data_IF_395407701074
#
_entry.id   IF_395407701074
#
_cell.length_a   1.000
_cell.length_b   1.000
_cell.length_c   1.000
_cell.angle_alpha   90.00
_cell.angle_beta   90.00
_cell.angle_gamma   90.00
#
_symmetry.space_group_name_H-M   'P 1'
#
loop_
_entity.id
_entity.type
_entity.pdbx_description
1 polymer ?
#
# COMPACT_ATOMS: atom_id res chain seq x y z
N UNK A 1 -0.78 -21.37 -5.70
CA UNK A 1 -2.08 -20.89 -5.25
C UNK A 1 -2.48 -19.60 -5.99
N UNK A 2 -3.54 -18.99 -5.77
CA UNK A 2 -4.04 -17.68 -6.91
C UNK A 2 -3.74 -16.68 -5.68
N UNK A 3 -2.76 -15.55 -6.10
CA UNK A 3 -1.89 -14.70 -5.43
C UNK A 3 -3.58 -13.54 -5.17
N UNK A 4 -3.35 -13.13 -3.60
CA UNK A 4 -4.46 -12.27 -3.49
C UNK A 4 -4.36 -10.93 -4.59
N UNK A 5 -3.32 -10.55 -4.92
CA UNK A 5 -3.35 -9.47 -6.05
C UNK A 5 -4.32 -9.69 -7.09
N UNK A 6 -4.32 -10.41 -7.56
CA UNK A 6 -5.07 -10.77 -9.04
C UNK A 6 -6.63 -10.01 -8.78
N UNK A 7 -7.56 -10.43 -7.93
CA UNK A 7 -8.48 -9.96 -6.94
C UNK A 7 -8.42 -8.96 -5.67
N UNK A 8 -7.91 -7.80 -6.36
CA UNK A 8 -8.20 -6.83 -5.07
C UNK A 8 -9.34 -5.81 -4.65
N UNK A 9 -10.34 -6.53 -5.34
CA UNK A 9 -11.59 -6.02 -4.88
C UNK A 9 -12.52 -6.95 -4.05
N UNK A 10 -11.75 -8.30 -3.69
CA UNK A 10 -12.22 -9.20 -2.68
C UNK A 10 -10.98 -9.06 -1.63
N UNK A 11 -9.80 -9.19 -2.31
CA UNK A 11 -8.80 -9.14 -0.95
C UNK A 11 -8.05 -7.93 -0.31
N UNK A 12 -8.51 -6.94 -1.23
CA UNK A 12 -8.38 -5.65 -0.79
C UNK A 12 -8.80 -5.00 0.39
N UNK A 13 -7.73 -4.27 1.02
CA UNK A 13 -8.27 -3.30 2.63
C UNK A 13 -7.90 -2.10 1.60
N UNK A 14 -8.85 -1.30 2.24
CA UNK A 14 -9.67 -0.22 2.27
C UNK A 14 -8.59 1.27 2.84
N UNK A 15 -8.14 2.06 2.40
CA UNK A 15 -7.75 3.33 3.67
C UNK A 15 -8.25 4.40 2.69
N UNK A 16 -8.89 5.16 2.53
CA UNK A 16 -9.65 6.21 2.00
C UNK A 16 -10.22 5.70 0.45
N UNK A 17 -9.39 6.26 -0.28
CA UNK A 17 -8.95 6.13 -1.56
C UNK A 17 -7.65 4.82 -2.34
N UNK A 18 -7.18 4.86 -1.42
CA UNK A 18 -6.23 3.61 -1.44
C UNK A 18 -6.52 2.44 -1.14
N UNK A 19 -6.44 1.21 -1.85
CA UNK A 19 -6.13 -0.22 -1.43
C UNK A 19 -4.88 -0.98 -1.25
N UNK A 20 -5.16 -1.12 -0.27
CA UNK A 20 -3.81 -2.09 0.06
C UNK A 20 -4.17 -3.96 -0.08
N UNK A 21 -3.35 -4.88 -1.16
CA UNK A 21 -3.31 -6.48 -1.31
C UNK A 21 -2.27 -6.99 -1.02
N UNK A 22 -2.25 -7.50 0.36
CA UNK A 22 -0.92 -8.23 1.19
C UNK A 22 -1.00 -10.02 0.63
N UNK A 23 0.38 -10.38 0.06
CA UNK A 23 0.41 -11.48 -0.35
C UNK A 23 1.44 -11.98 0.91
N UNK A 24 0.94 -13.24 1.49
CA UNK A 24 1.48 -13.57 3.38
C UNK A 24 2.89 -14.75 2.50
N UNK A 25 2.24 -15.46 1.58
CA UNK A 25 3.01 -16.67 1.12
C UNK A 25 4.47 -15.87 0.61
N UNK A 26 3.95 -14.80 -0.95
CA UNK A 26 5.42 -14.37 -1.18
C UNK A 26 5.96 -13.12 -0.58
N UNK A 27 5.52 -12.70 0.44
CA UNK A 27 6.26 -11.63 1.60
C UNK A 27 6.15 -10.10 0.78
N UNK A 28 4.88 -10.13 0.26
CA UNK A 28 5.13 -8.74 -0.52
C UNK A 28 3.46 -8.11 -0.93
N UNK A 29 2.86 -6.91 -1.04
CA UNK A 29 2.51 -5.95 -1.20
C UNK A 29 2.19 -5.33 -2.33
N UNK A 30 0.84 -5.22 -3.18
CA UNK A 30 0.42 -4.28 -3.87
C UNK A 30 -0.71 -3.20 -3.04
N UNK A 31 -0.04 -2.12 -3.61
CA UNK A 31 -0.53 -1.11 -3.32
C UNK A 31 -1.67 -0.34 -4.49
N UNK A 32 -2.91 -0.16 -4.77
CA UNK A 32 -3.46 0.53 -5.50
C UNK A 32 -3.94 2.18 -5.11
N UNK A 33 -3.60 3.04 -5.20
CA UNK A 33 -3.77 4.58 -5.31
C UNK A 33 -4.36 5.66 -6.67
N UNK A 34 -5.08 6.52 -6.21
CA UNK A 34 -5.67 7.48 -6.94
C UNK A 34 -3.63 8.47 -7.35
N UNK A 35 -3.43 8.26 -8.78
CA UNK A 35 -2.64 8.97 -9.29
C UNK A 35 -3.04 10.32 -10.20
N UNK A 36 -1.84 10.89 -10.77
CA UNK A 36 -2.44 12.08 -11.40
C UNK A 36 -2.30 11.04 -13.00
N UNK A 37 -2.83 11.27 -13.73
CA UNK A 37 -3.19 11.19 -14.79
C UNK A 37 -2.50 12.48 -16.02
N UNK A 38 -2.67 12.54 -17.19
CA UNK A 38 -3.09 13.70 -17.92
C UNK A 38 -4.27 14.65 -17.72
N UNK A 39 -4.10 16.02 -17.57
CA UNK A 39 -4.78 17.16 -17.43
C UNK A 39 -5.81 16.50 -16.76
N UNK A 40 -5.86 16.67 -15.45
CA UNK A 40 -7.28 16.82 -14.26
C UNK A 40 -7.71 14.94 -14.49
N UNK A 41 -6.95 13.75 -15.29
CA UNK A 41 -7.45 12.47 -14.71
C UNK A 41 -6.88 12.15 -13.17
N UNK A 42 -7.91 11.55 -13.10
CA UNK A 42 -7.42 10.30 -11.45
C UNK A 42 -7.74 8.95 -12.12
N UNK A 43 -6.29 8.41 -12.36
CA UNK A 43 -5.57 6.88 -13.17
C UNK A 43 -5.58 6.64 -11.89
N UNK A 44 -5.73 4.93 -11.33
CA UNK A 44 -5.59 4.28 -10.18
C UNK A 44 -4.20 4.06 -11.02
N UNK A 45 -3.14 4.45 -9.82
CA UNK A 45 -1.68 3.91 -10.13
C UNK A 45 -1.27 2.26 -9.45
N UNK A 46 -0.34 1.63 -9.65
CA UNK A 46 -0.56 0.83 -8.69
C UNK A 46 1.08 0.43 -8.84
N UNK A 47 1.42 -0.01 -7.34
CA UNK A 47 2.69 -0.29 -6.91
C UNK A 47 3.01 -1.13 -6.20
N UNK A 48 3.94 -2.25 -6.81
CA UNK A 48 4.44 -3.41 -5.84
C UNK A 48 5.43 -3.41 -4.50
N UNK A 49 5.34 -3.70 -3.84
CA UNK A 49 6.71 -3.59 -2.60
C UNK A 49 6.88 -4.94 -2.39
N UNK A 50 8.06 -5.72 -3.03
CA UNK A 50 8.18 -6.88 -2.67
C UNK A 50 8.78 -7.74 -1.43
N UNK A 51 8.95 -6.53 -0.13
CA UNK A 51 9.62 -6.79 0.68
C UNK A 51 9.01 -5.84 1.95
N UNK A 52 9.84 -6.50 3.20
CA UNK A 52 9.26 -5.35 4.25
C UNK A 52 10.34 -4.82 4.75
N UNK A 53 11.31 -4.35 4.07
CA UNK A 53 12.01 -3.47 4.00
C UNK A 53 11.59 -2.20 3.20
N UNK A 54 11.45 -2.79 1.86
CA UNK A 54 10.81 -1.34 0.94
C UNK A 54 9.31 -1.08 1.62
N UNK A 55 8.35 -1.59 1.84
CA UNK A 55 7.03 -1.42 2.76
C UNK A 55 7.96 -0.28 4.22
N UNK A 56 8.61 -0.41 4.95
CA UNK A 56 8.95 0.11 5.98
C UNK A 56 9.83 1.38 5.81
N UNK A 57 10.40 1.40 4.11
CA UNK A 57 10.93 2.34 3.86
C UNK A 57 9.92 3.64 3.09
N UNK A 58 9.03 3.01 2.62
CA UNK A 58 7.80 3.35 2.16
C UNK A 58 6.98 4.06 2.99
N UNK A 59 6.77 3.44 3.73
CA UNK A 59 5.94 3.74 5.17
C UNK A 59 6.52 5.36 5.47
N UNK A 60 8.12 5.21 5.82
CA UNK A 60 8.61 6.48 6.28
C UNK A 60 8.42 7.85 5.86
N UNK A 61 8.53 7.38 4.30
CA UNK A 61 8.64 8.57 3.33
C UNK A 61 6.86 8.91 3.14
N UNK A 62 5.99 7.79 3.25
CA UNK A 62 4.32 8.82 3.54
C UNK A 62 4.24 9.22 5.08
N UNK A 63 4.87 9.12 6.19
CA UNK A 63 4.49 10.03 7.29
C UNK A 63 5.22 10.91 7.04
N UNK A 64 6.27 11.60 6.27
CA UNK A 64 6.75 13.09 6.18
C UNK A 64 6.02 13.16 5.05
N UNK A 65 5.63 13.06 3.74
CA UNK A 65 5.12 13.60 3.15
C UNK A 65 3.59 13.92 3.69
N UNK A 66 2.87 13.01 4.61
CA UNK A 66 1.71 13.60 5.30
C UNK A 66 1.97 14.69 6.34
N UNK A 67 2.98 14.65 6.84
CA UNK A 67 3.67 16.10 7.84
C UNK A 67 3.47 17.26 6.88
N UNK A 68 4.42 17.48 5.42
CA UNK A 68 3.73 18.37 4.69
C UNK A 68 1.98 18.44 4.32
N UNK A 69 1.53 18.88 4.79
CA UNK A 69 -0.38 19.26 4.83
C UNK A 69 -0.25 20.20 3.71
N UNK A 70 -1.13 19.67 2.67
CA UNK A 70 -1.55 20.28 1.88
C UNK A 70 -1.08 19.98 0.08
N UNK A 71 -0.01 18.79 0.58
CA UNK A 71 0.24 19.10 -1.08
C UNK A 71 0.15 17.40 -1.19
N UNK A 72 -0.17 16.75 -0.55
CA UNK A 72 0.16 14.80 -0.43
C UNK A 72 -1.33 14.45 0.20
N UNK A 73 -2.60 14.54 -0.33
CA UNK A 73 -3.99 14.48 0.06
C UNK A 73 -3.89 13.23 0.71
N UNK A 74 -3.65 12.42 0.44
CA UNK A 74 -3.07 10.68 -0.03
C UNK A 74 -1.83 10.06 0.88
N UNK A 75 -1.50 10.92 1.36
CA UNK A 75 -0.20 9.98 2.26
C UNK A 75 -0.66 9.40 2.89
N UNK A 76 -1.39 10.25 4.17
CA UNK A 76 -1.88 9.38 5.43
C UNK A 76 -2.52 8.39 4.79
N UNK A 77 -3.15 8.15 4.04
CA UNK A 77 -3.94 6.84 3.75
C UNK A 77 -3.09 6.15 3.07
N UNK A 78 -2.12 6.44 2.30
CA UNK A 78 -0.93 5.57 2.02
C UNK A 78 -0.17 4.99 2.99
N UNK A 79 0.47 6.44 4.02
CA UNK A 79 0.99 5.49 5.55
C UNK A 79 0.25 4.26 5.95
N UNK A 80 -0.82 4.32 6.29
CA UNK A 80 -1.74 3.74 6.93
C UNK A 80 -1.66 2.16 6.32
N UNK A 81 -1.77 2.42 4.76
CA UNK A 81 -1.99 1.19 3.98
C UNK A 81 -0.43 0.34 3.68
N UNK A 82 0.63 1.05 4.26
CA UNK A 82 1.89 0.75 4.30
C UNK A 82 2.03 0.01 5.96
N UNK A 83 1.45 0.34 6.89
CA UNK A 83 1.76 0.04 8.19
C UNK A 83 0.73 -0.98 8.36
N UNK A 84 -0.50 -1.20 7.79
CA UNK A 84 -0.71 -2.49 7.91
C UNK A 84 -0.28 -3.88 7.10
N UNK A 85 0.05 -3.50 5.89
CA UNK A 85 1.16 -4.23 5.17
C UNK A 85 1.96 -5.07 5.71
N UNK A 86 2.75 -4.20 6.50
CA UNK A 86 4.10 -4.47 7.15
C UNK A 86 4.16 -5.12 8.09
N UNK A 87 2.23 -4.81 9.48
CA UNK A 87 2.11 -5.68 10.31
C UNK A 87 1.59 -7.36 10.21
N UNK A 88 1.03 -7.14 9.03
CA UNK A 88 0.71 -8.67 8.34
C UNK A 88 1.59 -9.20 7.88
N UNK A 89 3.00 -8.49 7.41
CA UNK A 89 3.78 -9.06 6.92
C UNK A 89 4.66 -9.59 8.41
N UNK A 90 4.66 -9.12 9.23
CA UNK A 90 5.55 -9.15 10.63
C UNK A 90 5.27 -10.14 11.35
N UNK A 91 4.07 -10.23 11.15
CA UNK A 91 3.03 -11.50 12.09
C UNK A 91 2.78 -12.75 11.45
N UNK A 92 3.16 -12.46 10.09
CA UNK A 92 3.06 -14.09 9.40
C UNK A 92 4.74 -14.65 9.64
N UNK A 93 5.67 -13.63 9.73
CA UNK A 93 7.39 -14.36 9.81
C UNK A 93 7.18 -14.79 11.05
N UNK A 94 6.77 -13.94 12.00
CA UNK A 94 6.77 -14.39 13.54
C UNK A 94 5.75 -15.96 14.00
N UNK A 95 5.00 -16.12 13.05
CA UNK A 95 4.19 -17.09 13.47
C UNK A 95 4.71 -18.56 12.75
N UNK A 96 5.71 -18.33 11.55
CA UNK A 96 6.30 -20.12 11.29
C UNK A 96 7.99 -20.01 12.05
#
# INVERSE_FOLDING_TARGET
MSSPHLDPDTHGTNFGKVIVTVDLERGDCIIIAPGKGLVGQEIPSRKRFNSLDEIVGAYRTQCQLAACSGKHPNARDMANALKFAGQQLKQNQEAV
#
